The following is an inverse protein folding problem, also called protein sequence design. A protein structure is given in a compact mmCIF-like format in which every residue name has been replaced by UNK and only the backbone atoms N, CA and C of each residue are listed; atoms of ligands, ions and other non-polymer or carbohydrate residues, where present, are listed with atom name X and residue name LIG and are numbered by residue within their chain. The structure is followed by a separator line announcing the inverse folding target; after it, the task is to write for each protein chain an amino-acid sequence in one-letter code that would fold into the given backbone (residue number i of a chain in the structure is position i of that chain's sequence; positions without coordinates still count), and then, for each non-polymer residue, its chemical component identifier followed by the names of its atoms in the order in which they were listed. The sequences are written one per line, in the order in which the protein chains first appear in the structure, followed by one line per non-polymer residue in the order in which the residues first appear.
data_IF_014390743326
#
_entry.id   IF_014390743326
#
_cell.length_a   1.000
_cell.length_b   1.000
_cell.length_c   1.000
_cell.angle_alpha   90.00
_cell.angle_beta   90.00
_cell.angle_gamma   90.00
#
_symmetry.space_group_name_H-M   'P 1'
#
loop_
_entity.id
_entity.type
_entity.pdbx_description
1 polymer ?
#
# COMPACT_ATOMS: atom_id res chain seq x y z
N UNK A 1 29.57 3.52 -11.22
CA UNK A 1 28.96 1.94 -11.14
C UNK A 1 27.92 2.02 -10.24
N UNK A 2 26.37 1.94 -11.37
CA UNK A 2 25.34 2.63 -10.53
C UNK A 2 24.59 0.92 -10.08
N UNK A 3 25.13 0.41 -9.48
CA UNK A 3 24.09 -1.02 -9.51
C UNK A 3 23.21 -1.09 -7.96
N UNK A 4 22.05 -1.23 -8.56
CA UNK A 4 21.18 -2.13 -7.63
C UNK A 4 19.94 -1.09 -6.60
N UNK A 5 19.29 -0.38 -7.42
CA UNK A 5 17.54 -0.18 -6.70
C UNK A 5 16.94 -1.58 -6.30
N UNK A 6 17.51 -2.53 -6.66
CA UNK A 6 17.25 -3.62 -6.34
C UNK A 6 16.09 -3.72 -5.42
N UNK A 7 14.65 -3.29 -5.42
CA UNK A 7 13.30 -3.65 -4.48
C UNK A 7 13.37 -3.76 -3.06
N UNK A 8 13.94 -2.77 -2.73
CA UNK A 8 13.05 -3.20 -0.96
C UNK A 8 11.75 -3.49 -0.75
N UNK A 9 10.91 -3.50 -1.53
CA UNK A 9 10.09 -3.80 -1.51
C UNK A 9 9.61 -5.60 -2.09
N UNK A 10 8.84 -6.37 -1.49
CA UNK A 10 8.56 -7.76 -2.17
C UNK A 10 6.57 -7.97 -1.99
N UNK A 11 6.42 -8.58 -2.86
CA UNK A 11 4.87 -8.78 -2.53
C UNK A 11 4.90 -10.27 -2.31
N UNK A 12 4.18 -11.00 -1.08
CA UNK A 12 3.86 -12.24 -0.63
C UNK A 12 2.61 -12.44 -0.32
N UNK A 13 1.83 -13.02 -1.23
CA UNK A 13 0.56 -13.30 -1.05
C UNK A 13 -0.29 -12.11 -0.67
N UNK A 14 -0.81 -11.92 0.09
CA UNK A 14 -1.84 -11.00 0.49
C UNK A 14 -0.73 -9.57 0.94
N UNK A 15 0.06 -9.55 1.11
CA UNK A 15 1.01 -9.23 2.08
C UNK A 15 2.41 -8.02 1.22
N UNK A 16 2.10 -6.89 1.37
CA UNK A 16 3.61 -6.03 0.96
C UNK A 16 4.46 -5.97 2.10
N UNK A 17 5.65 -6.78 1.68
CA UNK A 17 6.77 -6.95 2.55
C UNK A 17 8.12 -5.81 2.03
N UNK A 18 8.48 -4.84 3.06
CA UNK A 18 9.25 -3.95 3.10
C UNK A 18 10.24 -4.17 3.64
N UNK A 19 11.77 -4.55 3.29
CA UNK A 19 12.84 -5.07 3.63
C UNK A 19 14.06 -3.95 4.34
N UNK A 20 13.32 -3.21 4.71
CA UNK A 20 13.90 -2.22 5.86
C UNK A 20 12.98 -1.44 6.87
N UNK A 21 13.64 -1.58 7.87
CA UNK A 21 13.37 -0.82 8.89
C UNK A 21 12.66 0.89 8.85
N UNK A 22 11.36 1.01 9.64
CA UNK A 22 11.23 2.14 9.34
C UNK A 22 10.15 2.22 10.56
N UNK A 23 9.62 3.51 10.77
CA UNK A 23 9.19 4.25 11.84
C UNK A 23 7.82 4.52 12.06
N UNK A 24 7.39 4.69 10.14
CA UNK A 24 6.18 4.77 9.86
C UNK A 24 6.19 4.12 8.56
N UNK A 25 5.00 3.62 8.37
CA UNK A 25 4.62 2.39 7.10
C UNK A 25 3.21 3.16 6.23
N UNK A 26 2.71 3.55 5.32
CA UNK A 26 1.99 3.75 4.76
C UNK A 26 1.29 3.30 2.97
N UNK A 27 0.61 2.44 2.87
CA UNK A 27 0.51 1.96 1.64
C UNK A 27 -0.96 2.60 1.03
N UNK A 28 -1.24 2.55 0.17
CA UNK A 28 -3.15 2.63 -1.01
C UNK A 28 -2.63 2.11 -2.12
N UNK A 29 -4.22 1.60 -2.43
CA UNK A 29 -4.29 0.73 -3.52
C UNK A 29 -4.76 1.72 -4.65
N UNK A 30 -4.00 1.23 -6.14
CA UNK A 30 -4.77 1.80 -6.98
C UNK A 30 -5.52 1.15 -7.93
N UNK A 31 -6.95 1.20 -7.81
CA UNK A 31 -7.69 0.54 -7.76
C UNK A 31 -8.48 1.04 -9.75
N UNK A 32 -8.19 1.85 -10.28
CA UNK A 32 -8.28 2.15 -11.44
C UNK A 32 -7.54 1.79 -12.41
N UNK A 33 -6.64 0.79 -12.39
CA UNK A 33 -5.58 0.39 -13.27
C UNK A 33 -6.25 -1.31 -13.60
N UNK A 34 -7.29 -1.38 -14.35
CA UNK A 34 -7.83 -2.64 -15.11
C UNK A 34 -6.71 -3.54 -15.82
N UNK A 35 -5.64 -2.51 -16.47
CA UNK A 35 -4.80 -2.96 -17.30
C UNK A 35 -3.12 -2.79 -16.27
N UNK A 36 -3.23 -2.61 -14.89
CA UNK A 36 -1.79 -2.75 -14.34
C UNK A 36 -1.79 -2.35 -13.02
N UNK A 37 -2.44 -3.16 -12.15
CA UNK A 37 -2.72 -2.81 -10.39
C UNK A 37 -1.37 -2.64 -9.71
N UNK A 38 -1.62 -2.12 -8.98
CA UNK A 38 -0.38 -1.50 -8.56
C UNK A 38 -0.87 -1.18 -6.83
N UNK A 39 0.07 -1.36 -6.35
CA UNK A 39 0.21 -0.20 -4.77
C UNK A 39 1.07 0.66 -4.42
N UNK A 40 0.19 1.95 -3.98
CA UNK A 40 1.76 2.95 -3.80
C UNK A 40 2.13 2.57 -2.22
N UNK A 41 3.59 2.91 -1.60
CA UNK A 41 3.99 2.62 -0.74
C UNK A 41 4.96 3.56 0.08
N UNK A 42 4.68 4.29 1.04
CA UNK A 42 4.86 5.37 1.51
C UNK A 42 6.12 4.85 3.20
N UNK A 43 7.47 5.22 3.02
CA UNK A 43 8.16 4.57 4.09
C UNK A 43 8.75 5.82 4.62
N UNK A 44 8.64 6.04 5.81
CA UNK A 44 9.12 6.68 6.75
C UNK A 44 8.20 8.15 6.04
N UNK A 45 7.64 8.72 5.70
CA UNK A 45 7.27 9.81 4.84
C UNK A 45 7.57 10.15 3.52
N UNK A 46 8.64 8.89 3.09
CA UNK A 46 9.89 9.27 1.68
C UNK A 46 9.38 9.25 0.80
N UNK A 47 9.54 9.60 -0.65
CA UNK A 47 9.08 9.34 -1.50
C UNK A 47 8.21 8.07 -1.78
N UNK A 48 7.10 8.48 -2.59
CA UNK A 48 6.28 7.16 -2.90
C UNK A 48 7.33 6.14 -3.61
N UNK A 49 7.14 5.09 -3.55
CA UNK A 49 7.26 3.79 -4.19
C UNK A 49 6.11 2.76 -4.73
N UNK A 50 6.30 3.12 -6.10
CA UNK A 50 4.89 2.11 -6.95
C UNK A 50 5.17 0.79 -6.87
N UNK A 51 4.71 -0.62 -6.73
CA UNK A 51 4.77 -1.57 -6.51
C UNK A 51 3.57 -2.28 -7.57
N UNK A 52 4.21 -2.55 -8.78
CA UNK A 52 3.66 -2.96 -9.53
C UNK A 52 2.70 -4.10 -9.15
N UNK A 53 1.30 -4.86 -8.72
CA UNK A 53 0.57 -5.95 -8.78
C UNK A 53 0.71 -7.05 -10.14
N UNK A 54 1.84 -7.97 -10.23
CA UNK A 54 1.60 -9.27 -11.43
C UNK A 54 0.14 -9.44 -11.76
N UNK A 55 -0.13 -9.10 -12.92
CA UNK A 55 -1.23 -9.72 -13.73
C UNK A 55 -2.14 -10.82 -13.12
N UNK A 56 -2.89 -11.28 -12.69
CA UNK A 56 -3.71 -12.05 -12.58
C UNK A 56 -2.93 -12.81 -10.68
N UNK A 57 -2.09 -11.73 -9.88
CA UNK A 57 -1.45 -11.89 -8.67
C UNK A 57 -2.89 -11.28 -7.59
N UNK A 58 -2.61 -12.04 -6.15
CA UNK A 58 -3.36 -11.65 -5.24
C UNK A 58 -3.26 -10.71 -5.39
N UNK A 59 -4.15 -9.21 -5.09
CA UNK A 59 -4.14 -8.09 -4.54
C UNK A 59 -3.89 -7.67 -3.01
N UNK A 60 -2.84 -7.63 -2.89
CA UNK A 60 -2.18 -7.37 -1.47
C UNK A 60 -3.50 -5.98 -0.35
N UNK A 61 -3.75 -7.16 0.23
CA UNK A 61 -4.31 -6.09 1.18
C UNK A 61 -3.56 -5.74 2.40
N UNK A 62 -2.94 -6.18 2.71
CA UNK A 62 -1.67 -5.96 4.18
C UNK A 62 -0.34 -5.78 3.52
N UNK A 63 0.51 -4.39 4.48
CA UNK A 63 1.68 -4.56 4.25
C UNK A 63 2.16 -4.23 6.06
N UNK A 64 3.26 -4.54 5.49
CA UNK A 64 4.79 -5.13 7.12
C UNK A 64 5.75 -3.98 6.55
N UNK A 65 6.66 -4.26 7.82
CA UNK A 65 8.28 -3.96 7.43
C UNK A 65 8.87 -5.01 8.79
N UNK A 66 10.33 -5.34 8.43
CA UNK A 66 10.86 -6.48 9.33
C UNK A 66 10.94 -5.63 10.89
N UNK A 67 10.73 -4.52 11.20
CA UNK A 67 11.06 -4.13 12.75
C UNK A 67 9.06 -3.54 13.55
N UNK A 68 8.44 -4.15 12.58
CA UNK A 68 6.77 -3.99 12.69
C UNK A 68 6.35 -5.05 13.33
N UNK A 69 6.03 -5.17 14.36
CA UNK A 69 5.36 -6.66 15.18
C UNK A 69 3.77 -6.69 15.01
N UNK A 70 3.84 -5.81 14.00
CA UNK A 70 2.07 -6.05 13.11
C UNK A 70 1.84 -5.83 11.20
N UNK A 71 0.65 -6.17 11.03
CA UNK A 71 0.36 -6.17 9.78
C UNK A 71 -0.38 -4.57 9.70
N UNK A 72 -0.25 -3.55 9.09
CA UNK A 72 -1.22 -2.52 8.30
C UNK A 72 -2.00 -2.77 7.13
N UNK A 73 -3.13 -2.72 7.28
CA UNK A 73 -4.26 -2.77 6.35
C UNK A 73 -3.53 -1.50 4.76
N UNK A 74 -3.73 -2.32 3.68
CA UNK A 74 -3.57 -1.24 2.87
C UNK A 74 -4.85 -0.72 2.27
N UNK A 75 -5.48 0.27 2.32
CA UNK A 75 -6.70 1.43 2.31
C UNK A 75 -7.09 1.48 0.63
N UNK A 76 -7.74 0.93 0.67
CA UNK A 76 -8.34 1.13 -1.07
C UNK A 76 -9.11 2.76 -1.22
N UNK A 77 -9.18 3.12 -2.48
CA UNK A 77 -10.34 4.54 -3.03
C UNK A 77 -11.66 4.58 -2.24
N UNK A 78 -12.22 3.25 -2.46
CA UNK A 78 -13.50 3.28 -2.21
C UNK A 78 -13.52 3.03 -0.84
N UNK A 79 -12.87 2.61 -0.10
CA UNK A 79 -12.60 2.48 1.69
C UNK A 79 -12.41 3.79 1.97
N UNK A 80 -12.02 5.07 1.93
CA UNK A 80 -11.00 6.17 1.99
C UNK A 80 -12.26 7.27 1.80
N UNK A 81 -12.88 6.93 0.49
CA UNK A 81 -14.42 7.84 0.46
C UNK A 81 -15.76 7.34 1.08
N UNK A 82 -15.90 6.01 1.96
CA UNK A 82 -16.55 5.73 2.68
C UNK A 82 -16.69 6.24 3.80
N UNK A 83 -15.05 6.22 4.36
CA UNK A 83 -14.86 6.97 5.55
C UNK A 83 -14.94 8.20 5.48
N UNK A 84 -14.14 8.82 4.74
CA UNK A 84 -14.57 10.46 3.98
C UNK A 84 -16.46 11.05 4.10
N UNK A 85 -17.41 10.07 3.42
CA UNK A 85 -18.72 10.44 3.70
C UNK A 85 -19.56 10.07 4.84
N UNK A 86 -18.75 9.20 5.68
CA UNK A 86 -19.35 8.77 6.89
C UNK A 86 -19.13 10.05 8.25
N UNK A 87 -17.99 10.83 8.00
CA UNK A 87 -17.48 11.91 9.07
C UNK A 87 -18.15 13.16 8.75
N UNK A 88 -19.18 12.97 7.91
CA UNK A 88 -20.09 14.44 7.82
C UNK A 88 -21.00 13.93 8.26
N UNK A 89 -21.55 14.43 9.62
CA UNK A 89 -22.39 14.45 11.09
C UNK A 89 -23.56 15.29 10.17
N UNK A 90 -23.91 16.19 9.07
CA UNK A 90 -24.80 16.87 7.93
C UNK A 90 -25.48 16.26 7.07
N UNK A 91 -25.06 14.93 7.03
CA UNK A 91 -25.55 13.92 5.22
C UNK A 91 -26.80 13.02 6.61
N UNK A 92 -28.10 13.95 6.96
CA UNK A 92 -29.09 13.17 7.45
C UNK A 92 -30.30 13.19 5.91
N UNK A 93 -30.41 11.88 5.38
CA UNK A 93 -31.26 11.55 4.37
C UNK A 93 -32.73 12.69 4.81
#
# INVERSE_FOLDING_TARGET
MSTEHQSAITIENDTVIVHQETDRLEAFRLEDTVRAPAVIVFVNQKRAQLVPIPQGGQIPSKIRSLNMEGDIQIISYQEIHTFLHHSDPSAHP
#
